data_IF_933583356138
#
_entry.id   IF_933583356138
#
_cell.length_a   1.000
_cell.length_b   1.000
_cell.length_c   1.000
_cell.angle_alpha   90.00
_cell.angle_beta   90.00
_cell.angle_gamma   90.00
#
_symmetry.space_group_name_H-M   'P 1'
#
loop_
_entity.id
_entity.type
_entity.pdbx_description
1 polymer ?
#
# COMPACT_ATOMS: atom_id res chain seq x y z
N UNK A 1 8.07 -14.81 1.41
CA UNK A 1 6.82 -14.67 1.58
C UNK A 1 5.76 -13.86 2.70
N UNK A 2 4.50 -12.99 1.80
CA UNK A 2 3.84 -12.24 3.43
C UNK A 2 3.03 -13.12 4.40
N UNK A 3 2.82 -12.63 4.91
CA UNK A 3 2.03 -13.77 6.16
C UNK A 3 1.12 -12.56 6.56
N UNK A 4 0.14 -13.23 7.64
CA UNK A 4 -0.68 -12.52 8.17
C UNK A 4 -0.57 -11.94 9.48
N UNK A 5 -0.92 -10.23 9.67
CA UNK A 5 -0.46 -9.11 10.72
C UNK A 5 -1.69 -9.80 12.02
N UNK A 6 -1.15 -11.03 12.35
CA UNK A 6 -1.84 -11.71 13.49
C UNK A 6 -1.96 -10.58 14.90
N UNK A 7 -0.92 -10.39 15.57
CA UNK A 7 -0.54 -9.59 16.04
C UNK A 7 -0.92 -7.56 16.32
N UNK A 8 -1.01 -7.35 15.24
CA UNK A 8 -1.05 -6.19 15.15
C UNK A 8 -2.57 -5.33 15.81
N UNK A 9 -2.64 -4.48 16.65
CA UNK A 9 -3.84 -3.74 16.42
C UNK A 9 -4.57 -2.88 15.63
N UNK A 10 -5.79 -3.11 15.33
CA UNK A 10 -7.03 -2.36 14.37
C UNK A 10 -6.51 -0.92 13.73
N UNK A 11 -5.96 0.00 14.36
CA UNK A 11 -4.93 1.10 14.38
C UNK A 11 -4.28 0.79 13.51
N UNK A 12 -3.22 -0.17 13.78
CA UNK A 12 -2.07 -0.52 12.76
C UNK A 12 -2.72 -1.24 11.61
N UNK A 13 -2.97 -1.56 11.40
CA UNK A 13 -4.01 -2.54 10.62
C UNK A 13 -4.30 -1.60 9.28
N UNK A 14 -5.17 -0.33 9.93
CA UNK A 14 -5.75 0.44 8.97
C UNK A 14 -4.80 1.20 8.22
N UNK A 15 -3.75 1.66 9.35
CA UNK A 15 -2.69 2.02 8.85
C UNK A 15 -1.57 1.83 7.61
N UNK A 16 -1.95 0.60 7.48
CA UNK A 16 -1.24 -0.29 6.52
C UNK A 16 -2.11 -0.60 5.94
N UNK A 17 -3.73 -1.25 5.86
CA UNK A 17 -4.86 -1.62 4.74
C UNK A 17 -4.97 -0.11 3.97
N UNK A 18 -5.09 0.96 4.48
CA UNK A 18 -5.67 2.12 3.80
C UNK A 18 -4.56 2.72 2.33
N UNK A 19 -3.56 2.83 2.73
CA UNK A 19 -2.51 3.09 1.93
C UNK A 19 -2.74 1.85 1.02
N UNK A 20 -2.72 0.43 0.96
CA UNK A 20 -2.56 -0.42 0.21
C UNK A 20 -3.69 -0.38 -1.03
N UNK A 21 -4.93 -0.58 -0.27
CA UNK A 21 -6.56 -0.47 -1.23
C UNK A 21 -6.01 0.68 -1.95
N UNK A 22 -5.75 2.13 -1.47
CA UNK A 22 -5.63 3.16 -2.14
C UNK A 22 -4.48 2.92 -3.42
N UNK A 23 -3.58 2.38 -2.97
CA UNK A 23 -2.77 1.88 -4.50
C UNK A 23 -3.38 1.03 -5.43
N UNK A 24 -3.96 0.07 -4.68
CA UNK A 24 -4.61 -1.03 -5.51
C UNK A 24 -5.97 -0.58 -6.78
N UNK A 25 -6.59 0.95 -5.77
CA UNK A 25 -7.90 1.65 -5.93
C UNK A 25 -6.98 2.43 -7.50
N UNK A 26 -6.40 3.14 -7.13
CA UNK A 26 -5.34 4.34 -7.94
C UNK A 26 -4.05 3.82 -8.86
N UNK A 27 -3.73 2.23 -8.91
CA UNK A 27 -2.77 2.19 -9.65
C UNK A 27 -3.42 1.51 -10.92
N UNK A 28 -2.01 1.31 -11.50
CA UNK A 28 -2.51 -0.24 -12.35
C UNK A 28 -1.09 -1.09 -12.05
N UNK A 29 -1.18 -1.32 -10.91
CA UNK A 29 -0.61 -2.58 -10.20
C UNK A 29 -0.62 -3.97 -10.66
N UNK A 30 -1.64 -4.23 -11.07
CA UNK A 30 -2.48 -5.38 -11.28
C UNK A 30 -3.22 -5.86 -9.96
N UNK A 31 -3.54 -6.96 -9.80
CA UNK A 31 -3.74 -8.24 -8.66
C UNK A 31 -2.75 -8.16 -7.12
N UNK A 32 -1.50 -7.66 -7.43
CA UNK A 32 -0.53 -7.88 -6.57
C UNK A 32 -1.06 -7.37 -5.29
N UNK A 33 -1.28 -5.93 -5.65
CA UNK A 33 -1.71 -5.48 -4.10
C UNK A 33 -2.18 -6.10 -3.35
N UNK A 34 -3.52 -6.32 -4.30
CA UNK A 34 -4.87 -6.83 -3.28
C UNK A 34 -4.78 -8.08 -2.84
N UNK A 35 -3.83 -9.21 -3.99
CA UNK A 35 -3.37 -10.33 -3.28
C UNK A 35 -2.53 -10.24 -1.95
N UNK A 36 -1.61 -9.31 -1.92
CA UNK A 36 -0.55 -8.80 -0.69
C UNK A 36 -1.61 -8.50 0.42
N UNK A 37 -2.99 -7.84 0.40
CA UNK A 37 -3.27 -7.37 1.35
C UNK A 37 -4.41 -8.12 1.70
N UNK A 38 -4.97 -9.28 1.19
CA UNK A 38 -5.76 -10.96 1.42
C UNK A 38 -4.82 -11.48 2.00
N UNK A 39 -3.30 -11.71 2.25
CA UNK A 39 -2.71 -12.26 2.91
C UNK A 39 -2.74 -11.95 4.40
N UNK A 40 -2.38 -10.58 4.29
CA UNK A 40 -1.72 -10.25 5.51
C UNK A 40 -3.40 -10.02 6.35
N UNK A 41 -4.41 -9.89 5.88
CA UNK A 41 -5.63 -9.37 6.41
C UNK A 41 -6.63 -9.98 6.51
N UNK A 42 -6.79 -10.82 5.45
CA UNK A 42 -7.85 -11.71 5.09
C UNK A 42 -8.92 -11.39 3.92
N UNK A 43 -9.16 -12.18 3.37
CA UNK A 43 -10.62 -11.82 2.20
C UNK A 43 -11.44 -10.91 2.10
N UNK A 44 -12.00 -11.28 3.07
CA UNK A 44 -12.85 -10.52 4.10
C UNK A 44 -13.09 -8.58 4.25
N UNK A 45 -11.35 -8.67 4.83
CA UNK A 45 -11.47 -7.59 5.18
C UNK A 45 -10.69 -6.47 3.76
N UNK A 46 -10.23 -7.17 3.30
CA UNK A 46 -9.26 -6.65 1.81
C UNK A 46 -10.57 -5.83 1.21
N UNK A 47 -11.62 -7.35 0.63
CA UNK A 47 -13.05 -7.10 0.01
C UNK A 47 -13.62 -5.66 0.19
N UNK A 48 -13.87 -5.79 1.11
CA UNK A 48 -14.83 -5.03 2.28
C UNK A 48 -13.89 -3.41 2.03
N UNK A 49 -12.97 -3.42 2.84
CA UNK A 49 -11.93 -2.16 2.48
C UNK A 49 -11.96 -1.38 0.90
N UNK A 50 -11.47 -2.66 -0.41
CA UNK A 50 -11.74 -2.01 -1.73
C UNK A 50 -13.24 -1.74 -2.12
N UNK A 51 -14.43 -2.10 -1.28
CA UNK A 51 -16.22 -1.60 -1.33
C UNK A 51 -16.19 -0.23 -1.13
N UNK A 52 -15.52 -0.22 0.54
CA UNK A 52 -16.07 1.05 1.00
C UNK A 52 -14.95 2.27 0.39
N UNK A 53 -13.61 2.14 -0.07
CA UNK A 53 -12.76 2.84 -0.87
C UNK A 53 -13.19 3.06 -1.82
N UNK A 54 -14.17 2.37 -3.00
CA UNK A 54 -14.42 2.72 -4.13
C UNK A 54 -15.78 3.80 -4.13
N UNK A 55 -16.32 3.66 -2.57
CA UNK A 55 -17.30 4.44 -2.89
C UNK A 55 -17.08 6.30 -2.28
N UNK A 56 -15.89 5.99 -1.94
CA UNK A 56 -15.40 7.11 -1.59
C UNK A 56 -14.93 8.03 -2.40
N UNK A 57 -14.37 7.06 -3.18
CA UNK A 57 -13.37 7.77 -4.81
C UNK A 57 -13.96 8.08 -5.93
N UNK A 58 -15.33 7.89 -5.70
CA UNK A 58 -16.33 8.31 -6.77
C UNK A 58 -15.94 9.84 -7.57
N UNK A 59 -15.41 10.87 -7.10
CA UNK A 59 -15.16 11.97 -6.62
C UNK A 59 -13.37 12.50 -7.21
N UNK A 60 -13.19 12.93 -8.18
CA UNK A 60 -11.77 13.38 -8.80
C UNK A 60 -10.50 12.13 -9.01
N UNK A 61 -10.64 12.24 -10.29
CA UNK A 61 -8.97 11.42 -10.65
C UNK A 61 -7.67 12.47 -10.79
N UNK A 62 -6.84 13.02 -10.10
CA UNK A 62 -5.99 13.39 -10.38
C UNK A 62 -4.78 12.94 -11.99
N UNK A 63 -4.71 13.91 -12.59
CA UNK A 63 -4.05 13.78 -13.70
C UNK A 63 -2.97 12.78 -13.52
N UNK A 64 -2.58 12.03 -14.67
CA UNK A 64 -2.15 9.87 -14.69
C UNK A 64 -0.11 10.60 -14.12
N UNK A 65 0.35 11.66 -14.54
CA UNK A 65 1.43 11.76 -13.47
C UNK A 65 1.49 11.80 -12.39
N UNK A 66 0.79 12.71 -11.73
CA UNK A 66 0.63 12.81 -10.43
C UNK A 66 0.00 11.33 -9.72
N UNK A 67 -0.94 10.98 -10.29
CA UNK A 67 -1.58 9.39 -9.82
C UNK A 67 0.11 8.20 -9.87
N UNK A 68 0.71 8.30 -10.52
CA UNK A 68 2.12 7.27 -9.89
C UNK A 68 2.42 7.87 -8.81
N UNK A 69 2.52 8.60 -9.30
CA UNK A 69 3.90 8.99 -7.67
C UNK A 69 3.06 8.98 -6.29
N UNK A 70 1.56 9.15 -6.56
CA UNK A 70 0.47 9.45 -5.58
C UNK A 70 0.58 8.05 -4.93
N UNK A 71 0.47 6.84 -5.60
CA UNK A 71 0.62 5.49 -5.85
C UNK A 71 1.77 4.88 -5.34
N UNK A 72 3.02 5.21 -5.49
CA UNK A 72 4.22 4.90 -5.31
C UNK A 72 3.92 5.08 -4.02
N UNK A 73 3.88 6.96 -3.82
CA UNK A 73 4.13 6.97 -2.03
C UNK A 73 3.23 6.06 -1.13
N UNK A 74 2.06 5.79 -0.97
CA UNK A 74 1.21 4.85 -0.41
C UNK A 74 1.55 3.69 -0.45
N UNK A 75 2.30 3.08 -1.37
CA UNK A 75 2.61 1.77 -0.92
C UNK A 75 4.09 1.98 -0.21
N UNK A 76 4.98 3.24 0.37
CA UNK A 76 5.50 3.23 1.11
C UNK A 76 5.70 3.86 2.28
N UNK A 77 4.43 4.05 2.15
CA UNK A 77 3.69 4.74 3.79
C UNK A 77 3.16 3.23 4.53
N UNK A 78 3.21 2.11 3.32
CA UNK A 78 2.23 0.80 4.07
C UNK A 78 4.25 0.34 4.20
N UNK A 79 4.63 0.31 3.63
CA UNK A 79 5.55 -0.65 3.85
C UNK A 79 6.73 0.37 5.52
N UNK A 80 6.70 1.97 5.44
CA UNK A 80 6.94 2.29 6.64
C UNK A 80 6.05 1.76 7.77
N UNK A 81 5.08 1.95 7.63
CA UNK A 81 4.17 0.64 8.64
C UNK A 81 4.48 -0.54 8.85
N UNK A 82 4.89 -1.20 8.01
CA UNK A 82 5.21 -2.38 8.66
C UNK A 82 6.49 -2.55 8.94
N UNK A 83 7.48 -1.92 8.71
CA UNK A 83 8.48 -1.94 9.31
C UNK A 83 8.83 -1.56 11.02
N UNK A 84 7.62 -0.46 11.33
CA UNK A 84 7.67 -0.14 12.88
C UNK A 84 7.25 -1.17 13.69
N UNK A 85 6.20 -1.71 13.01
CA UNK A 85 5.98 -3.25 13.85
C UNK A 85 6.50 -4.66 13.71
N UNK A 86 7.79 -4.28 13.09
CA UNK A 86 8.50 -5.23 13.25
C UNK A 86 8.39 -6.47 12.22
N UNK A 87 7.48 -6.20 11.48
CA UNK A 87 6.74 -6.78 9.96
C UNK A 87 8.13 -6.78 8.35
N UNK A 88 9.19 -6.80 8.71
CA UNK A 88 10.32 -6.97 8.12
C UNK A 88 9.58 -7.73 7.09
N UNK A 89 9.84 -9.11 7.02
CA UNK A 89 9.71 -9.97 5.89
C UNK A 89 8.47 -9.73 5.02
N UNK A 90 7.30 -8.90 5.65
CA UNK A 90 6.18 -8.31 4.80
C UNK A 90 6.65 -7.27 4.13
N UNK A 91 7.64 -6.19 5.00
CA UNK A 91 7.74 -4.52 4.05
C UNK A 91 8.80 -5.16 2.98
N UNK A 92 9.49 -6.47 3.05
CA UNK A 92 10.36 -6.75 1.70
C UNK A 92 9.72 -7.26 0.44
N UNK A 93 8.37 -7.74 1.26
CA UNK A 93 7.90 -8.35 0.22
C UNK A 93 7.15 -6.91 -0.58
N UNK A 94 6.50 -6.25 -0.04
CA UNK A 94 5.53 -5.14 -0.40
C UNK A 94 6.80 -4.22 -1.45
N UNK A 95 8.17 -4.28 -0.65
CA UNK A 95 9.23 -3.27 -1.55
C UNK A 95 9.29 -3.55 -2.96
N UNK A 96 9.56 -5.09 -2.92
CA UNK A 96 9.65 -5.82 -4.08
C UNK A 96 8.33 -5.82 -5.08
N UNK A 97 7.17 -5.86 -4.69
CA UNK A 97 6.03 -5.23 -5.70
C UNK A 97 6.02 -4.04 -6.32
N UNK A 98 6.70 -3.19 -5.60
CA UNK A 98 6.94 -1.51 -6.17
C UNK A 98 8.10 -1.64 -6.77
N UNK A 99 9.46 -2.24 -6.32
CA UNK A 99 10.31 -2.29 -7.55
C UNK A 99 10.10 -3.09 -9.04
N UNK A 100 8.99 -4.13 -9.32
CA UNK A 100 8.83 -4.02 -10.15
C UNK A 100 7.36 -3.56 -11.45
N UNK A 101 7.21 -2.55 -10.50
CA UNK A 101 5.79 -1.87 -11.06
C UNK A 101 6.78 -0.14 -11.30
N UNK A 102 7.74 0.16 -10.72
CA UNK A 102 8.36 1.63 -10.21
C UNK A 102 9.84 1.52 -10.74
N UNK A 103 10.84 2.52 -11.42
CA UNK A 103 11.97 2.59 -11.32
C UNK A 103 12.49 2.75 -9.95
N UNK A 104 13.43 2.38 -10.12
CA UNK A 104 14.56 2.59 -8.68
C UNK A 104 14.63 4.24 -8.00
N UNK A 105 14.69 5.08 -8.95
CA UNK A 105 14.72 6.31 -8.61
C UNK A 105 13.38 7.05 -8.00
N UNK A 106 12.22 6.40 -8.72
CA UNK A 106 10.85 6.74 -8.20
C UNK A 106 10.42 6.02 -7.25
N UNK A 107 11.17 5.24 -6.61
CA UNK A 107 10.67 4.23 -4.98
C UNK A 107 11.58 4.97 -4.09
N UNK A 108 12.95 5.37 -4.36
CA UNK A 108 13.66 6.18 -3.34
C UNK A 108 13.41 7.52 -3.12
N UNK A 109 12.89 8.40 -4.41
CA UNK A 109 12.12 9.62 -4.29
C UNK A 109 11.29 9.58 -3.26
N UNK A 110 9.92 9.31 -3.32
CA UNK A 110 8.92 8.69 -2.71
C UNK A 110 9.06 7.96 -1.33
N UNK A 111 10.17 7.17 -1.37
CA UNK A 111 10.67 6.97 0.03
C UNK A 111 11.35 7.71 1.10
N UNK A 112 12.19 8.44 0.23
CA UNK A 112 12.35 9.90 0.99
C UNK A 112 11.65 11.06 1.45
N UNK A 113 9.99 11.44 0.49
CA UNK A 113 9.11 12.28 0.61
C UNK A 113 8.37 11.48 2.38
N UNK A 114 8.10 10.36 2.39
CA UNK A 114 6.96 9.85 3.28
C UNK A 114 8.11 9.93 4.70
N UNK A 115 9.50 9.28 4.58
CA UNK A 115 10.36 9.71 5.69
C UNK A 115 10.53 11.11 5.90
N UNK A 116 10.66 12.10 5.05
CA UNK A 116 10.42 13.51 5.75
C UNK A 116 9.06 14.12 6.14
N UNK A 117 8.03 13.58 5.87
CA UNK A 117 6.71 13.96 6.55
C UNK A 117 6.05 14.59 5.63
N UNK A 118 6.42 15.20 4.16
CA UNK A 118 5.75 15.90 2.86
C UNK A 118 4.95 15.38 2.67
#
# INVERSE_FOLDING_TARGET
MPTALSNATQETKNAILTPLIDAHLNGHLGNDILDFATVLFGTAAAEQAVTEGKEERREAMPANGALVMMVCRSLMRAYISLRKQGEEANAEALRAIADKHYSRETVDVEMAEVIMGR
#
